data_IF_890873271157
#
_entry.id   IF_890873271157
#
_cell.length_a   1.000
_cell.length_b   1.000
_cell.length_c   1.000
_cell.angle_alpha   90.00
_cell.angle_beta   90.00
_cell.angle_gamma   90.00
#
_symmetry.space_group_name_H-M   'P 1'
#
loop_
_entity.id
_entity.type
_entity.pdbx_description
1 polymer ?
#
# COMPACT_ATOMS: atom_id res chain seq x y z
N UNK A 1 1.35 -10.97 -0.92
CA UNK A 1 1.44 -12.23 -0.13
C UNK A 1 0.02 -13.62 -0.28
N UNK A 2 0.64 -14.67 -1.29
CA UNK A 2 -0.39 -15.56 -2.08
C UNK A 2 -2.06 -14.97 -2.24
N UNK A 3 -2.25 -13.34 -3.22
CA UNK A 3 -3.22 -12.93 -3.08
C UNK A 3 -3.88 -13.74 -4.53
N UNK A 4 -3.28 -14.19 -5.40
CA UNK A 4 -3.04 -14.45 -6.39
C UNK A 4 -2.02 -15.83 -6.81
N UNK A 5 -3.19 -16.81 -7.52
CA UNK A 5 -2.34 -17.94 -8.19
C UNK A 5 -0.90 -17.84 -8.85
N UNK A 6 -1.04 -17.45 -10.11
CA UNK A 6 -0.57 -16.92 -11.48
C UNK A 6 1.08 -16.26 -11.07
N UNK A 7 1.18 -15.59 -9.37
CA UNK A 7 2.17 -15.31 -9.21
C UNK A 7 2.82 -15.42 -7.45
N UNK A 8 1.75 -16.20 -6.93
CA UNK A 8 1.79 -17.06 -5.86
C UNK A 8 2.99 -17.53 -5.43
N UNK A 9 4.28 -17.11 -4.43
CA UNK A 9 4.80 -18.79 -4.09
C UNK A 9 4.66 -19.68 -3.30
N UNK A 10 3.30 -19.22 -2.39
CA UNK A 10 2.65 -20.45 -1.42
C UNK A 10 2.96 -20.37 -0.34
N UNK A 11 4.33 -19.48 0.16
CA UNK A 11 5.23 -19.10 1.12
C UNK A 11 3.94 -19.12 2.94
N UNK A 12 4.49 -19.53 3.61
CA UNK A 12 3.77 -18.92 4.97
C UNK A 12 3.58 -17.26 5.17
N UNK A 13 2.78 -17.41 5.99
CA UNK A 13 3.13 -15.83 6.20
C UNK A 13 3.71 -15.02 7.34
N UNK A 14 4.38 -15.91 7.96
CA UNK A 14 6.04 -15.37 9.15
C UNK A 14 7.21 -15.44 7.73
N UNK A 15 7.00 -16.97 6.37
CA UNK A 15 8.08 -16.06 5.90
C UNK A 15 7.96 -14.77 4.98
N UNK A 16 6.72 -14.63 4.22
CA UNK A 16 6.54 -13.79 3.26
C UNK A 16 7.37 -12.53 4.51
N UNK A 17 6.78 -12.05 5.51
CA UNK A 17 7.12 -11.10 6.50
C UNK A 17 9.11 -10.93 6.50
N UNK A 18 9.75 -12.16 6.60
CA UNK A 18 10.72 -12.35 6.84
C UNK A 18 11.30 -12.26 5.49
N UNK A 19 10.75 -12.39 4.30
CA UNK A 19 11.12 -11.93 2.95
C UNK A 19 11.24 -10.26 2.60
N UNK A 20 9.66 -9.67 3.11
CA UNK A 20 9.43 -8.20 2.86
C UNK A 20 11.13 -7.64 4.20
N UNK A 21 11.14 -8.26 4.99
CA UNK A 21 12.35 -7.56 5.85
C UNK A 21 13.53 -7.29 5.25
N UNK A 22 14.04 -8.49 4.19
CA UNK A 22 15.30 -8.41 3.79
C UNK A 22 14.90 -7.60 2.54
N UNK A 23 13.75 -7.26 1.50
CA UNK A 23 14.18 -6.32 0.44
C UNK A 23 13.96 -4.89 1.66
N UNK A 24 13.19 -4.50 2.54
CA UNK A 24 13.26 -3.21 3.35
C UNK A 24 14.69 -2.90 3.49
N UNK A 25 15.67 -3.58 4.39
CA UNK A 25 16.65 -3.73 4.62
C UNK A 25 18.02 -3.20 3.63
N UNK A 26 17.43 -4.62 2.26
CA UNK A 26 17.98 -4.03 1.33
C UNK A 26 17.80 -2.63 0.53
N UNK A 27 17.06 -2.13 0.20
CA UNK A 27 16.43 -0.66 0.16
C UNK A 27 16.58 0.29 1.06
N UNK A 28 16.62 0.24 2.44
CA UNK A 28 17.21 0.90 3.54
C UNK A 28 18.96 1.17 3.05
N UNK A 29 19.70 0.31 2.89
CA UNK A 29 20.80 0.33 2.53
C UNK A 29 21.23 1.22 1.07
N UNK A 30 20.48 1.36 0.22
CA UNK A 30 20.69 2.04 -0.90
C UNK A 30 20.44 3.01 -0.68
N UNK A 31 18.98 3.25 -0.17
CA UNK A 31 18.47 4.85 -0.31
C UNK A 31 19.01 5.67 0.44
N UNK A 32 19.07 7.02 -0.02
CA UNK A 32 20.22 8.28 0.68
C UNK A 32 19.15 8.64 1.44
N UNK A 33 19.66 9.68 2.79
CA UNK A 33 19.16 9.81 4.15
C UNK A 33 18.33 10.78 3.71
N UNK A 34 17.23 10.37 4.09
CA UNK A 34 15.82 11.52 4.41
C UNK A 34 15.02 11.18 3.18
N UNK A 35 15.11 10.21 2.19
CA UNK A 35 14.88 10.13 1.47
C UNK A 35 13.35 9.04 1.74
N UNK A 36 12.48 8.68 0.95
CA UNK A 36 11.21 8.23 1.09
C UNK A 36 11.37 6.85 0.50
N UNK A 37 10.14 5.80 1.20
CA UNK A 37 9.95 4.50 0.34
C UNK A 37 8.38 4.31 0.93
N UNK A 38 7.77 4.57 -0.58
CA UNK A 38 6.40 4.39 -0.61
C UNK A 38 5.84 2.58 -0.65
N UNK A 39 4.56 2.35 0.06
CA UNK A 39 4.52 1.02 -0.32
C UNK A 39 2.65 0.63 -0.17
N UNK A 40 2.42 0.47 -1.53
CA UNK A 40 1.14 0.19 -1.72
C UNK A 40 1.11 -0.78 -1.30
N UNK A 41 -0.46 -1.41 0.31
CA UNK A 41 -0.26 -2.33 0.46
C UNK A 41 -2.12 -2.39 1.29
N UNK A 42 -2.60 -3.86 0.99
CA UNK A 42 -3.55 -3.51 1.60
C UNK A 42 -4.22 -4.98 2.78
N UNK A 43 -4.87 -4.92 3.24
CA UNK A 43 -5.36 -6.66 4.35
C UNK A 43 -5.41 -7.58 3.18
N UNK A 44 -5.16 -9.15 3.37
CA UNK A 44 -5.44 -9.95 2.60
C UNK A 44 -6.30 -10.98 2.83
N UNK A 45 -7.23 -11.16 2.53
CA UNK A 45 -8.36 -12.21 2.42
C UNK A 45 -7.61 -13.61 2.22
N UNK A 46 -8.03 -14.31 3.76
CA UNK A 46 -7.36 -15.57 3.81
C UNK A 46 -9.01 -16.37 3.42
N UNK A 47 -9.07 -17.30 2.02
CA UNK A 47 -10.36 -17.98 2.00
C UNK A 47 -10.29 -18.90 2.92
N UNK A 48 -12.03 -19.38 3.27
CA UNK A 48 -11.69 -20.62 4.08
C UNK A 48 -11.51 -21.94 3.25
N UNK A 49 -11.15 -22.84 3.85
CA UNK A 49 -11.08 -24.19 3.21
C UNK A 49 -12.25 -24.89 2.91
N UNK A 50 -13.13 -24.98 4.11
CA UNK A 50 -14.47 -25.57 3.74
C UNK A 50 -15.22 -24.85 4.30
N UNK A 51 -16.73 -25.24 4.11
CA UNK A 51 -17.81 -24.48 4.61
C UNK A 51 -17.79 -24.51 6.29
N UNK A 52 -17.07 -25.11 7.25
CA UNK A 52 -17.37 -24.82 8.57
C UNK A 52 -16.41 -24.18 9.22
N UNK A 53 -15.12 -23.26 7.85
CA UNK A 53 -14.22 -22.84 8.60
C UNK A 53 -14.50 -21.27 7.83
N UNK A 54 -14.48 -20.11 8.76
CA UNK A 54 -14.47 -18.40 8.75
C UNK A 54 -13.37 -18.41 7.55
N UNK A 55 -13.90 -17.38 6.91
CA UNK A 55 -12.91 -16.15 6.29
C UNK A 55 -11.44 -15.44 7.30
N UNK A 56 -10.41 -15.51 7.07
CA UNK A 56 -9.86 -14.25 7.49
C UNK A 56 -9.70 -13.67 6.98
N UNK A 57 -9.17 -12.19 7.79
CA UNK A 57 -7.86 -11.59 6.98
C UNK A 57 -6.96 -11.01 7.88
N UNK A 58 -5.81 -10.72 7.32
CA UNK A 58 -4.32 -10.87 7.70
C UNK A 58 -4.35 -8.88 7.46
N UNK A 59 -3.71 -8.76 8.32
CA UNK A 59 -3.81 -6.78 8.86
C UNK A 59 -2.71 -6.51 8.25
N UNK A 60 -2.25 -7.45 6.98
CA UNK A 60 -0.88 -6.59 6.28
C UNK A 60 -0.06 -5.60 6.48
N UNK A 61 -0.80 -4.55 6.05
CA UNK A 61 -0.42 -3.33 6.17
C UNK A 61 0.13 -2.84 8.02
N UNK A 62 -0.41 -3.37 9.05
CA UNK A 62 -0.29 -3.16 10.57
C UNK A 62 1.07 -3.49 10.77
N UNK A 63 1.10 -4.64 10.15
CA UNK A 63 2.61 -6.12 10.54
C UNK A 63 3.91 -5.40 9.38
N UNK A 64 3.46 -4.72 8.32
CA UNK A 64 4.66 -4.16 7.74
C UNK A 64 4.95 -2.80 8.33
N UNK A 65 4.46 -2.04 8.97
CA UNK A 65 4.17 -0.99 9.55
C UNK A 65 5.82 -1.24 10.46
N UNK A 66 5.05 -2.64 11.31
CA UNK A 66 6.41 -2.80 12.73
C UNK A 66 7.74 -3.47 11.95
N UNK A 67 7.73 -3.98 10.75
CA UNK A 67 8.74 -4.31 9.92
C UNK A 67 9.95 -2.90 9.76
N UNK A 68 9.09 -1.85 8.85
CA UNK A 68 10.03 -0.41 8.25
C UNK A 68 9.91 0.27 9.90
N UNK A 69 9.65 0.08 11.07
CA UNK A 69 10.22 1.10 12.02
C UNK A 69 11.00 0.09 12.59
N UNK A 70 11.10 -1.01 12.70
CA UNK A 70 12.52 -1.94 13.15
C UNK A 70 13.51 -1.70 12.13
N UNK A 71 13.32 -1.69 11.50
CA UNK A 71 14.39 -1.55 9.95
C UNK A 71 14.90 0.00 9.66
N UNK A 72 14.71 1.10 10.91
CA UNK A 72 15.08 2.39 10.79
C UNK A 72 14.55 3.23 9.83
N UNK A 73 13.22 3.10 9.58
CA UNK A 73 12.29 3.98 9.19
C UNK A 73 11.32 4.80 9.85
N UNK A 74 11.17 5.83 9.36
CA UNK A 74 10.01 6.85 10.20
C UNK A 74 8.72 7.02 9.64
N UNK A 75 7.64 6.89 10.18
CA UNK A 75 6.26 6.97 9.57
C UNK A 75 6.00 8.32 9.41
N UNK A 76 5.79 8.47 8.15
CA UNK A 76 5.07 10.12 7.61
C UNK A 76 3.68 10.15 7.24
N UNK A 77 3.28 8.89 6.57
CA UNK A 77 2.09 9.23 6.26
C UNK A 77 1.15 7.84 5.75
N UNK A 78 -0.69 7.98 6.03
CA UNK A 78 -0.88 6.54 5.57
C UNK A 78 -1.80 7.16 4.74
N UNK A 79 -1.49 7.68 3.58
CA UNK A 79 -2.51 8.03 2.16
C UNK A 79 -3.79 6.83 1.92
N UNK A 80 -5.02 6.58 2.29
CA UNK A 80 -5.79 5.79 1.43
C UNK A 80 -6.55 6.11 0.24
N UNK A 81 -6.29 5.08 -0.60
CA UNK A 81 -6.46 4.76 -1.67
C UNK A 81 -7.70 4.66 -1.69
N UNK A 82 -8.94 5.44 -2.44
CA UNK A 82 -10.09 4.73 -2.34
C UNK A 82 -10.67 4.54 -3.89
N UNK A 83 -10.84 3.52 -4.18
CA UNK A 83 -11.46 2.97 -5.78
C UNK A 83 -12.69 3.04 -5.41
N UNK A 84 -13.61 3.08 -6.80
CA UNK A 84 -15.01 3.37 -6.86
C UNK A 84 -15.85 1.78 -6.38
N UNK A 85 -16.92 1.97 -5.82
CA UNK A 85 -17.72 1.01 -5.40
C UNK A 85 -17.99 0.15 -6.37
N UNK A 86 -17.96 -1.29 -5.77
CA UNK A 86 -18.31 -2.43 -7.04
C UNK A 86 -16.51 -2.83 -7.17
N UNK A 87 -15.59 -1.95 -7.13
CA UNK A 87 -14.42 -2.61 -7.45
C UNK A 87 -13.80 -3.47 -6.73
N UNK A 88 -13.44 -5.03 -6.89
CA UNK A 88 -13.10 -5.84 -6.01
C UNK A 88 -14.64 -6.80 -5.98
N UNK A 89 -15.62 -6.50 -6.34
CA UNK A 89 -16.73 -7.30 -6.24
C UNK A 89 -16.57 -8.94 -7.10
N UNK A 90 -15.61 -8.75 -8.37
CA UNK A 90 -15.53 -9.75 -9.15
C UNK A 90 -14.80 -10.63 -8.77
N UNK A 91 -13.66 -10.43 -8.36
CA UNK A 91 -12.90 -10.98 -6.88
C UNK A 91 -12.96 -11.83 -5.68
N UNK A 92 -14.27 -12.25 -5.47
CA UNK A 92 -14.83 -12.73 -4.31
C UNK A 92 -14.53 -11.92 -3.02
N UNK A 93 -14.33 -10.64 -2.93
CA UNK A 93 -13.91 -9.81 -1.92
C UNK A 93 -14.94 -9.19 -1.73
N UNK A 94 -16.05 -9.16 -2.69
CA UNK A 94 -17.33 -8.56 -2.14
C UNK A 94 -18.65 -9.25 -1.61
N UNK A 95 -18.37 -10.42 -1.22
CA UNK A 95 -19.18 -10.81 -0.59
C UNK A 95 -19.41 -10.66 0.43
N UNK A 96 -20.67 -9.80 1.07
CA UNK A 96 -21.24 -8.93 1.90
C UNK A 96 -21.31 -9.89 2.98
N UNK A 97 -22.57 -9.87 3.41
CA UNK A 97 -23.81 -10.31 4.12
C UNK A 97 -23.56 -12.16 4.06
N UNK A 98 -23.30 -12.97 5.65
CA UNK A 98 -23.19 -14.03 5.59
C UNK A 98 -24.22 -14.84 5.36
N UNK A 99 -25.66 -14.19 5.82
CA UNK A 99 -27.10 -14.67 5.80
C UNK A 99 -28.06 -13.43 6.17
N UNK A 100 -28.80 -13.29 4.91
CA UNK A 100 -30.33 -12.52 5.25
C UNK A 100 -29.81 -10.94 5.94
N UNK A 101 -28.91 -10.17 5.45
CA UNK A 101 -27.93 -9.11 6.14
C UNK A 101 -28.19 -9.16 7.74
N UNK A 102 -28.14 -10.13 8.49
CA UNK A 102 -27.88 -9.70 9.69
C UNK A 102 -26.86 -9.16 9.83
N UNK A 103 -26.83 -8.15 11.29
CA UNK A 103 -25.39 -7.67 10.89
C UNK A 103 -24.69 -7.46 12.01
N UNK A 104 -24.70 -9.08 12.99
CA UNK A 104 -23.44 -9.71 13.29
C UNK A 104 -22.64 -10.41 12.42
N UNK A 105 -23.17 -10.50 11.04
CA UNK A 105 -22.40 -11.67 10.44
C UNK A 105 -22.35 -10.42 8.63
N UNK A 106 -22.23 -9.42 9.43
CA UNK A 106 -21.91 -8.14 8.16
C UNK A 106 -20.33 -7.91 7.92
N UNK A 107 -20.55 -8.20 6.50
CA UNK A 107 -18.68 -8.08 6.33
C UNK A 107 -18.90 -6.94 5.01
N UNK A 108 -17.79 -5.98 5.10
CA UNK A 108 -17.43 -4.88 4.52
C UNK A 108 -16.84 -5.41 3.25
N UNK A 109 -17.53 -4.44 1.92
CA UNK A 109 -16.88 -4.98 0.70
C UNK A 109 -15.11 -4.15 0.73
N UNK A 110 -14.13 -4.60 0.87
CA UNK A 110 -12.82 -3.00 1.01
C UNK A 110 -12.79 -2.80 -0.65
N UNK A 111 -12.82 -1.68 -0.62
CA UNK A 111 -12.85 -0.66 -1.80
C UNK A 111 -11.37 0.43 -1.54
N UNK A 112 -10.54 0.17 -0.36
CA UNK A 112 -9.41 0.99 -0.20
C UNK A 112 -8.08 0.38 -0.36
N UNK A 113 -7.03 0.71 -0.54
CA UNK A 113 -5.71 0.33 -0.05
C UNK A 113 -4.82 1.78 0.36
N UNK A 114 -3.99 1.20 1.35
CA UNK A 114 -2.98 1.69 1.79
C UNK A 114 -1.60 2.12 0.97
N UNK A 115 -1.41 3.55 1.11
CA UNK A 115 -0.07 3.83 0.53
C UNK A 115 0.31 4.41 1.73
N UNK A 116 1.25 3.34 2.25
CA UNK A 116 1.88 3.76 3.90
C UNK A 116 3.56 4.39 3.08
N UNK A 117 3.46 5.48 3.35
CA UNK A 117 4.65 6.73 3.14
C UNK A 117 5.79 6.62 4.37
N UNK A 118 6.83 6.35 4.03
CA UNK A 118 7.98 5.93 5.09
C UNK A 118 9.38 6.65 4.70
N UNK A 119 10.06 7.77 5.90
CA UNK A 119 11.38 8.21 5.71
C UNK A 119 12.55 7.50 6.20
N UNK A 120 13.59 7.37 5.79
CA UNK A 120 14.49 6.88 5.98
C UNK A 120 15.20 7.56 7.00
N UNK A 121 14.90 7.24 8.27
CA UNK A 121 15.68 7.86 9.59
C UNK A 121 16.48 8.54 9.34
N UNK A 122 16.50 10.33 9.93
CA UNK A 122 17.48 10.84 9.78
C UNK A 122 17.05 12.54 10.72
N UNK A 123 18.13 12.75 11.60
CA UNK A 123 17.80 13.99 11.92
C UNK A 123 17.85 15.43 11.51
N UNK A 124 17.54 15.20 10.33
CA UNK A 124 17.62 16.59 9.11
C UNK A 124 16.08 16.52 8.92
N UNK A 125 15.81 18.03 9.14
CA UNK A 125 14.19 18.62 8.43
C UNK A 125 14.14 17.89 7.11
N UNK A 126 12.90 17.66 7.36
CA UNK A 126 11.34 16.81 6.23
C UNK A 126 12.27 17.42 4.97
N UNK A 127 12.47 18.46 4.52
CA UNK A 127 12.70 19.44 3.65
C UNK A 127 14.48 19.85 3.14
N UNK A 128 14.70 19.28 3.97
CA UNK A 128 16.36 19.41 4.14
C UNK A 128 16.76 19.04 2.61
N UNK A 129 16.71 18.31 2.09
CA UNK A 129 17.41 18.03 0.63
C UNK A 129 16.69 18.69 -0.37
N UNK A 130 15.14 19.63 -0.03
CA UNK A 130 14.59 20.74 -1.33
C UNK A 130 15.93 21.53 -1.09
N UNK A 131 16.14 22.36 0.26
CA UNK A 131 17.05 23.18 0.74
C UNK A 131 18.41 23.50 0.16
N UNK A 132 18.94 21.82 -0.09
CA UNK A 132 20.14 21.64 -0.07
C UNK A 132 20.50 21.24 -1.44
N UNK A 133 19.33 21.24 -2.62
CA UNK A 133 19.84 20.70 -3.64
C UNK A 133 20.75 21.65 -4.85
N UNK A 134 21.87 21.10 -5.17
CA UNK A 134 22.52 21.52 -6.23
C UNK A 134 22.02 22.12 -7.15
N UNK A 135 20.94 21.78 -7.63
CA UNK A 135 20.27 22.82 -8.73
C UNK A 135 18.50 23.10 -8.35
N UNK A 136 18.68 24.53 -7.91
CA UNK A 136 17.45 25.36 -7.03
C UNK A 136 16.78 25.26 -8.19
N UNK A 137 17.27 25.61 -9.70
CA UNK A 137 16.11 25.38 -10.75
C UNK A 137 15.31 24.39 -10.94
N UNK A 138 15.97 22.76 -10.88
CA UNK A 138 15.20 21.80 -11.50
C UNK A 138 14.34 21.72 -9.92
N UNK A 139 14.44 22.30 -8.72
CA UNK A 139 13.35 22.40 -7.45
C UNK A 139 12.13 23.12 -7.78
N UNK A 140 12.83 24.43 -8.31
CA UNK A 140 11.45 25.05 -8.54
C UNK A 140 10.71 24.84 -9.84
N UNK A 141 11.20 24.10 -10.51
CA UNK A 141 10.56 23.52 -11.96
C UNK A 141 9.61 22.18 -11.28
N UNK A 142 9.96 21.61 -10.30
CA UNK A 142 9.40 20.36 -9.80
C UNK A 142 8.49 20.94 -9.01
N UNK A 143 7.94 22.15 -8.47
CA UNK A 143 6.84 22.40 -7.79
C UNK A 143 5.70 21.66 -8.28
N UNK A 144 4.18 20.94 -7.59
CA UNK A 144 3.19 20.77 -7.77
C UNK A 144 2.59 21.64 -7.91
N UNK A 145 1.51 21.83 -9.05
CA UNK A 145 0.69 23.35 -9.58
C UNK A 145 -0.40 22.90 -8.71
N UNK A 146 -1.17 24.02 -8.59
CA UNK A 146 -2.45 24.30 -7.87
C UNK A 146 -3.51 24.06 -8.93
N UNK A 147 -4.57 23.19 -8.91
CA UNK A 147 -5.10 22.53 -7.81
C UNK A 147 -4.67 21.25 -7.65
N UNK A 148 -3.80 21.07 -6.16
CA UNK A 148 -3.27 20.12 -5.90
C UNK A 148 -3.78 18.76 -4.92
N UNK A 149 -3.73 17.66 -4.55
CA UNK A 149 -4.66 16.81 -3.51
C UNK A 149 -4.12 17.73 -1.87
N UNK A 150 -4.82 17.95 -1.26
CA UNK A 150 -4.63 18.26 0.24
C UNK A 150 -5.03 17.18 1.22
N UNK A 151 -5.52 16.31 0.88
CA UNK A 151 -5.88 15.41 1.92
C UNK A 151 -4.99 14.30 1.74
N UNK A 152 -5.09 13.04 2.73
CA UNK A 152 -5.22 11.68 2.50
C UNK A 152 -6.15 10.56 2.00
N UNK A 153 -6.87 11.26 1.16
CA UNK A 153 -7.87 10.35 0.43
C UNK A 153 -7.46 10.52 -0.87
N UNK A 154 -6.89 9.61 -1.11
CA UNK A 154 -7.08 9.40 -2.68
C UNK A 154 -8.17 8.96 -3.45
N UNK A 155 -8.50 9.50 -4.61
CA UNK A 155 -9.74 8.43 -5.39
C UNK A 155 -9.36 8.09 -6.70
N UNK A 156 -8.93 6.95 -7.09
CA UNK A 156 -8.11 6.76 -8.14
C UNK A 156 -8.78 5.28 -8.36
N UNK A 157 -9.11 5.28 -10.33
CA UNK A 157 -10.00 4.48 -10.57
C UNK A 157 -8.89 3.32 -10.76
N UNK A 158 -9.04 2.04 -10.76
CA UNK A 158 -8.03 0.73 -11.04
C UNK A 158 -7.45 0.77 -12.14
N UNK A 159 -7.06 0.31 -12.48
CA UNK A 159 -6.38 0.25 -14.28
C UNK A 159 -6.80 -1.25 -14.40
N UNK A 160 -7.06 -1.60 -15.48
CA UNK A 160 -6.93 -3.00 -16.16
C UNK A 160 -6.37 -3.21 -17.08
N UNK A 161 -6.09 -4.57 -17.22
CA UNK A 161 -5.08 -5.47 -18.22
C UNK A 161 -5.69 -6.96 -18.69
N UNK A 162 -6.00 -7.32 -19.87
CA UNK A 162 -5.53 -8.73 -20.29
C UNK A 162 -4.28 -9.23 -19.66
N UNK A 163 -2.99 -8.20 -20.51
CA UNK A 163 -2.08 -8.92 -19.62
C UNK A 163 -1.48 -9.45 -18.40
N UNK A 164 -1.79 -8.54 -17.47
CA UNK A 164 -1.41 -8.83 -16.21
C UNK A 164 -2.71 -8.34 -14.75
N UNK A 165 -3.00 -9.21 -13.87
CA UNK A 165 -4.37 -9.49 -13.39
C UNK A 165 -4.54 -8.30 -11.89
N UNK A 166 -3.35 -7.61 -12.04
CA UNK A 166 -3.05 -6.55 -10.99
C UNK A 166 -2.49 -5.88 -11.55
N UNK A 167 -3.21 -4.61 -12.06
CA UNK A 167 -1.90 -3.51 -12.65
C UNK A 167 -2.03 -2.23 -11.61
N UNK A 168 -0.81 -1.82 -11.60
CA UNK A 168 -0.29 -0.38 -10.80
C UNK A 168 -1.53 0.75 -11.53
N UNK A 169 -1.94 1.52 -10.99
CA UNK A 169 -2.43 2.53 -11.50
C UNK A 169 -1.10 3.82 -12.25
N UNK A 170 -1.54 4.15 -13.50
CA UNK A 170 -0.59 5.19 -13.77
C UNK A 170 -0.73 6.14 -13.09
N UNK A 171 -1.90 6.97 -12.86
CA UNK A 171 -2.31 8.36 -11.88
C UNK A 171 -1.51 8.14 -10.95
N UNK A 172 -1.88 6.69 -9.91
CA UNK A 172 -1.36 6.35 -8.20
C UNK A 172 -0.01 6.24 -8.64
N UNK A 173 0.87 5.78 -9.27
CA UNK A 173 2.42 5.85 -9.54
C UNK A 173 2.81 7.62 -9.89
N UNK A 174 2.13 7.98 -10.85
CA UNK A 174 2.42 9.50 -10.91
C UNK A 174 2.56 10.21 -9.74
N UNK A 175 1.64 10.06 -8.67
CA UNK A 175 0.86 11.08 -7.81
C UNK A 175 1.80 10.52 -6.74
N UNK A 176 2.33 9.26 -6.22
CA UNK A 176 3.31 8.83 -5.53
C UNK A 176 4.86 9.23 -5.98
N UNK A 177 5.29 9.81 -7.38
CA UNK A 177 6.77 10.00 -7.48
C UNK A 177 6.59 11.89 -7.92
N UNK A 178 5.63 12.09 -8.03
CA UNK A 178 5.53 14.32 -7.77
C UNK A 178 5.34 14.54 -6.42
#
# INVERSE_FOLDING_TARGET
YNARPEYSDYISYEDYLLKMRKIIQATHRVLNEGRFFVMNISPVLVRRASRGEASKRIAVPFDMHKVFIDEGFDFIDDIIWVKPEGAGWATGRGRRFAADRNPLQYKTVPITEHVLVYRKRTDKLIDWNIRNHPNQRAVKESKIETPYERTDIWRITPAHSKRHPAIFPKELAEKIIK
#
